data_IF_672763337479
#
_entry.id   IF_672763337479
#
_cell.length_a   1.000
_cell.length_b   1.000
_cell.length_c   1.000
_cell.angle_alpha   90.00
_cell.angle_beta   90.00
_cell.angle_gamma   90.00
#
_symmetry.space_group_name_H-M   'P 1'
#
loop_
_entity.id
_entity.type
_entity.pdbx_description
1 polymer ?
#
# COMPACT_ATOMS: atom_id res chain seq x y z
N UNK A 1 -13.85 -4.67 64.18
CA UNK A 1 -13.79 -5.91 63.10
C UNK A 1 -14.61 -5.59 61.47
N UNK A 2 -16.49 -5.62 61.67
CA UNK A 2 -16.54 -5.03 59.93
C UNK A 2 -15.62 -4.12 59.22
N UNK A 3 -14.95 -3.30 59.58
CA UNK A 3 -13.73 -1.61 59.44
C UNK A 3 -12.74 -2.64 58.67
N UNK A 4 -12.25 -3.58 58.88
CA UNK A 4 -11.01 -4.24 59.23
C UNK A 4 -11.18 -5.02 57.81
N UNK A 5 -12.27 -5.66 58.05
CA UNK A 5 -12.54 -6.16 57.12
C UNK A 5 -12.73 -6.15 55.82
N UNK A 6 -13.46 -5.00 55.99
CA UNK A 6 -14.02 -3.98 54.64
C UNK A 6 -12.71 -3.78 54.26
N UNK A 7 -11.81 -2.90 55.01
CA UNK A 7 -10.60 -2.70 54.57
C UNK A 7 -9.62 -3.49 53.85
N UNK A 8 -9.68 -4.66 54.44
CA UNK A 8 -8.95 -6.12 53.53
C UNK A 8 -9.36 -6.27 52.69
N UNK A 9 -10.55 -6.45 52.40
CA UNK A 9 -11.27 -7.00 51.06
C UNK A 9 -11.21 -5.75 50.06
N UNK A 10 -11.65 -4.48 50.42
CA UNK A 10 -10.92 -3.18 49.52
C UNK A 10 -9.58 -3.37 49.54
N UNK A 11 -8.32 -3.59 49.72
CA UNK A 11 -7.18 -3.84 49.22
C UNK A 11 -6.74 -5.19 48.52
N UNK A 12 -7.57 -6.14 48.91
CA UNK A 12 -7.35 -7.09 47.90
C UNK A 12 -7.83 -7.18 46.65
N UNK A 13 -9.22 -6.57 46.36
CA UNK A 13 -9.99 -6.08 45.10
C UNK A 13 -8.91 -4.55 44.56
N UNK A 14 -8.83 -3.98 44.94
CA UNK A 14 -7.55 -2.82 44.79
C UNK A 14 -6.37 -3.78 43.99
N UNK A 15 -5.45 -4.63 44.50
CA UNK A 15 -4.16 -5.10 44.11
C UNK A 15 -4.74 -5.69 42.66
N UNK A 16 -5.75 -6.86 42.79
CA UNK A 16 -6.36 -7.60 41.80
C UNK A 16 -6.60 -6.60 40.60
N UNK A 17 -7.09 -5.62 40.96
CA UNK A 17 -7.65 -4.49 39.37
C UNK A 17 -6.36 -3.88 39.19
N UNK A 18 -5.32 -3.88 40.18
CA UNK A 18 -3.68 -3.33 39.88
C UNK A 18 -3.01 -4.11 38.67
N UNK A 19 -3.13 -5.33 39.08
CA UNK A 19 -2.21 -6.53 38.55
C UNK A 19 -3.08 -6.88 36.89
N UNK A 20 -4.61 -6.58 37.17
CA UNK A 20 -4.83 -6.68 35.75
C UNK A 20 -4.00 -5.55 34.69
N UNK A 21 -4.33 -4.54 35.13
CA UNK A 21 -4.03 -3.47 34.07
C UNK A 21 -2.22 -2.84 33.78
N UNK A 22 -1.63 -3.92 35.08
CA UNK A 22 0.08 -3.97 34.56
C UNK A 22 -0.24 -5.24 32.88
N UNK A 23 -1.20 -6.02 33.53
CA UNK A 23 -1.64 -7.22 32.31
C UNK A 23 -1.71 -6.08 30.99
N UNK A 24 -2.54 -5.69 31.06
CA UNK A 24 -3.08 -4.40 29.87
C UNK A 24 -1.85 -3.67 29.46
N UNK A 25 -0.79 -2.87 30.03
CA UNK A 25 -0.26 -2.26 29.69
C UNK A 25 0.84 -2.79 29.13
N UNK A 26 1.44 -4.08 29.52
CA UNK A 26 2.29 -5.02 28.84
C UNK A 26 2.15 -5.99 27.78
N UNK A 27 0.59 -6.25 27.98
CA UNK A 27 0.08 -6.36 26.29
C UNK A 27 0.53 -5.75 25.42
N UNK A 28 -0.48 -4.33 25.67
CA UNK A 28 -0.18 -2.83 24.97
C UNK A 28 1.09 -3.16 23.70
N UNK A 29 2.45 -3.19 25.12
CA UNK A 29 3.64 -2.97 24.72
C UNK A 29 4.03 -4.04 23.64
N UNK A 30 3.79 -4.89 23.81
CA UNK A 30 3.91 -6.35 23.16
C UNK A 30 3.43 -6.07 21.94
N UNK A 31 2.05 -5.22 21.32
CA UNK A 31 1.79 -5.42 19.90
C UNK A 31 2.03 -4.12 19.88
N UNK A 32 2.73 -2.86 20.33
CA UNK A 32 3.69 -1.91 20.09
C UNK A 32 5.28 -2.08 19.34
N UNK A 33 5.49 -3.51 19.43
CA UNK A 33 6.86 -4.07 19.07
C UNK A 33 6.83 -4.30 17.85
N UNK A 34 5.40 -4.45 17.39
CA UNK A 34 5.01 -5.48 16.15
C UNK A 34 4.21 -6.86 16.06
N UNK A 35 4.20 -7.09 17.65
CA UNK A 35 3.36 -7.97 17.49
C UNK A 35 1.90 -8.09 17.64
N UNK A 36 1.65 -7.85 16.12
CA UNK A 36 -0.08 -7.70 15.83
C UNK A 36 -0.87 -8.80 16.21
N UNK A 37 -0.40 -10.36 16.57
CA UNK A 37 -1.24 -11.06 16.54
C UNK A 37 -1.26 -11.93 18.14
N UNK A 38 -0.41 -10.85 18.86
CA UNK A 38 -0.73 -10.53 20.84
C UNK A 38 -2.26 -10.23 20.93
N UNK A 39 -2.89 -10.81 21.94
CA UNK A 39 -4.23 -10.99 22.12
C UNK A 39 -3.89 -10.81 22.96
N UNK A 40 -4.60 -9.60 23.92
CA UNK A 40 -4.63 -9.44 25.49
C UNK A 40 -5.67 -10.48 26.25
N UNK A 41 -5.49 -10.79 27.24
CA UNK A 41 -6.59 -11.87 27.60
C UNK A 41 -8.41 -10.72 28.82
N UNK A 42 -9.11 -11.21 28.16
CA UNK A 42 -10.43 -10.56 28.73
C UNK A 42 -10.84 -11.04 29.88
N UNK A 43 -10.43 -11.08 31.56
CA UNK A 43 -10.22 -11.75 32.59
C UNK A 43 -11.44 -11.24 33.61
N UNK A 44 -12.37 -10.49 33.11
CA UNK A 44 -13.07 -9.21 33.64
C UNK A 44 -14.14 -8.75 33.07
N UNK A 45 -15.51 -9.04 33.43
CA UNK A 45 -16.48 -8.17 32.64
C UNK A 45 -17.17 -7.47 32.83
N UNK A 46 -15.87 -6.13 33.16
CA UNK A 46 -15.65 -4.60 33.70
C UNK A 46 -15.76 -3.79 32.38
N UNK A 47 -15.34 -2.70 32.50
CA UNK A 47 -14.74 -1.70 32.24
C UNK A 47 -13.33 -2.15 31.82
N UNK A 48 -12.57 -3.06 32.48
CA UNK A 48 -10.98 -3.24 32.08
C UNK A 48 -11.18 -4.60 31.27
N UNK A 49 -12.12 -5.15 31.30
CA UNK A 49 -12.64 -6.26 30.06
C UNK A 49 -12.69 -5.73 29.28
N UNK A 50 -13.66 -4.77 28.90
CA UNK A 50 -14.21 -4.14 27.44
C UNK A 50 -12.77 -3.43 27.17
N UNK A 51 -11.69 -2.84 28.01
CA UNK A 51 -10.70 -2.13 27.33
C UNK A 51 -10.03 -3.75 26.84
N UNK A 52 -9.78 -4.68 27.42
CA UNK A 52 -8.67 -5.23 26.73
C UNK A 52 -9.30 -5.89 25.19
N UNK A 53 -10.81 -6.07 25.21
CA UNK A 53 -11.55 -6.20 23.64
C UNK A 53 -11.05 -5.06 23.12
N UNK A 54 -11.28 -3.51 23.27
CA UNK A 54 -11.25 -2.55 22.25
C UNK A 54 -9.16 -2.73 22.21
N UNK A 55 -8.60 -3.21 22.88
CA UNK A 55 -7.01 -3.12 22.40
C UNK A 55 -6.87 -3.99 21.44
N UNK A 56 -7.07 -5.65 21.43
CA UNK A 56 -7.46 -6.62 21.02
C UNK A 56 -8.42 -6.10 19.35
N UNK A 57 -9.22 -5.35 19.73
CA UNK A 57 -10.01 -4.81 18.42
C UNK A 57 -8.88 -4.40 17.04
N UNK A 58 -8.38 -3.36 18.27
CA UNK A 58 -7.50 -1.96 17.33
C UNK A 58 -6.27 -2.71 16.32
N UNK A 59 -5.61 -3.50 17.71
CA UNK A 59 -4.82 -4.45 17.00
C UNK A 59 -5.13 -5.24 15.93
N UNK A 60 -6.39 -5.91 15.50
CA UNK A 60 -6.84 -7.09 14.69
C UNK A 60 -6.85 -5.79 13.10
N UNK A 61 -7.45 -4.81 13.32
CA UNK A 61 -7.49 -3.32 12.67
C UNK A 61 -6.26 -2.80 11.95
N UNK A 62 -5.55 -2.57 12.75
CA UNK A 62 -3.88 -2.08 12.41
C UNK A 62 -3.30 -3.09 11.09
N UNK A 63 -3.76 -4.46 12.07
CA UNK A 63 -3.10 -5.53 11.37
C UNK A 63 -3.23 -5.47 9.82
N UNK A 64 -5.08 -5.17 9.50
CA UNK A 64 -5.89 -5.30 8.37
C UNK A 64 -4.93 -4.20 7.13
N UNK A 65 -4.92 -3.04 8.32
CA UNK A 65 -4.31 -1.61 7.26
C UNK A 65 -3.21 -1.74 6.94
N UNK A 66 -1.89 -2.66 7.74
CA UNK A 66 -0.93 -3.01 7.24
C UNK A 66 -0.81 -3.64 6.13
N UNK A 67 -1.82 -4.70 6.15
CA UNK A 67 -2.07 -5.82 4.92
C UNK A 67 -2.33 -5.54 3.34
N UNK A 68 -3.07 -4.04 3.92
CA UNK A 68 -3.44 -3.54 3.05
C UNK A 68 -3.19 -2.44 2.06
N UNK A 69 -2.04 -1.62 3.15
CA UNK A 69 -0.82 -0.93 2.38
C UNK A 69 0.23 -1.78 1.57
N UNK A 70 0.30 -2.59 2.37
CA UNK A 70 1.54 -3.49 2.01
C UNK A 70 1.33 -4.02 0.41
N UNK A 71 -0.45 -4.52 0.43
CA UNK A 71 -0.67 -5.13 -0.79
C UNK A 71 -0.70 -4.23 -1.80
N UNK A 72 -1.32 -2.84 -1.49
CA UNK A 72 -1.45 -1.59 -2.62
C UNK A 72 0.30 -1.16 -2.93
N UNK A 73 1.10 -0.93 -1.78
CA UNK A 73 2.31 -0.80 -2.10
C UNK A 73 2.67 -1.95 -2.83
N UNK A 74 2.68 -3.32 -3.01
CA UNK A 74 3.19 -4.59 -3.77
C UNK A 74 2.62 -3.87 -5.52
N UNK A 75 1.31 -3.86 -5.65
CA UNK A 75 0.42 -3.28 -6.62
C UNK A 75 1.10 -2.01 -7.38
N UNK A 76 1.07 -1.28 -6.37
CA UNK A 76 1.74 0.09 -7.18
C UNK A 76 3.26 -0.41 -7.70
N UNK A 77 4.35 -1.31 -7.19
CA UNK A 77 5.52 -1.92 -7.81
C UNK A 77 5.67 -2.32 -9.35
N UNK A 78 4.66 -3.36 -9.00
CA UNK A 78 4.48 -4.24 -10.25
C UNK A 78 3.55 -3.55 -11.37
N UNK A 79 3.10 -2.26 -10.84
CA UNK A 79 2.69 -1.59 -12.40
C UNK A 79 3.76 -0.60 -12.65
N UNK A 80 4.56 -0.52 -12.16
CA UNK A 80 5.31 0.40 -12.65
C UNK A 80 6.40 -0.24 -13.39
N UNK A 81 6.33 -1.80 -12.99
CA UNK A 81 7.74 -2.42 -13.59
C UNK A 81 6.94 -2.93 -14.89
N UNK A 82 6.12 -3.31 -14.76
CA UNK A 82 5.17 -3.88 -16.02
C UNK A 82 5.51 -2.82 -17.41
N UNK A 83 5.03 -1.39 -16.87
CA UNK A 83 4.46 -0.50 -17.03
C UNK A 83 5.98 -0.05 -18.11
N UNK A 84 7.20 -0.03 -17.03
CA UNK A 84 8.60 0.46 -17.61
C UNK A 84 8.83 -0.38 -18.77
N UNK A 85 8.69 -2.21 -18.39
CA UNK A 85 8.63 -2.85 -19.63
C UNK A 85 7.85 -2.55 -20.83
N UNK A 86 6.88 -2.22 -21.03
CA UNK A 86 6.03 -2.17 -21.76
C UNK A 86 6.22 -0.84 -22.46
N UNK A 87 6.84 0.19 -22.02
CA UNK A 87 7.11 1.45 -23.10
C UNK A 87 8.23 1.26 -23.37
N UNK A 88 9.81 0.67 -22.66
CA UNK A 88 10.87 -0.28 -22.92
C UNK A 88 10.84 -0.50 -24.51
N UNK A 89 10.06 -1.73 -24.92
CA UNK A 89 10.24 -2.18 -25.89
C UNK A 89 9.71 -1.45 -27.34
N UNK A 90 8.69 -0.28 -27.38
CA UNK A 90 8.68 0.43 -28.74
C UNK A 90 9.41 1.83 -28.41
N UNK A 91 9.85 1.99 -27.84
CA UNK A 91 10.73 3.23 -27.61
C UNK A 91 11.92 2.58 -27.97
N UNK A 92 12.33 1.32 -28.07
CA UNK A 92 13.58 0.71 -28.53
C UNK A 92 13.24 0.62 -29.91
N UNK A 93 12.41 -0.09 -30.42
CA UNK A 93 11.78 -0.64 -31.84
C UNK A 93 11.87 0.96 -32.55
N UNK A 94 11.03 1.74 -31.91
CA UNK A 94 11.11 3.13 -32.74
C UNK A 94 12.91 4.21 -32.93
N UNK A 95 13.22 4.01 -31.54
CA UNK A 95 15.26 4.33 -31.75
C UNK A 95 15.76 3.57 -32.85
N UNK A 96 15.57 2.27 -33.10
CA UNK A 96 16.04 1.15 -33.98
C UNK A 96 16.16 1.36 -35.46
N UNK A 97 14.73 2.06 -35.94
CA UNK A 97 14.25 2.41 -37.29
C UNK A 97 14.47 3.67 -37.63
N UNK A 98 14.43 5.18 -36.43
CA UNK A 98 14.91 5.84 -36.44
C UNK A 98 16.07 5.92 -36.89
N UNK A 99 16.96 5.21 -36.27
CA UNK A 99 18.85 5.24 -36.51
C UNK A 99 18.55 4.50 -37.97
N UNK A 100 18.30 3.61 -38.47
CA UNK A 100 18.41 3.59 -39.39
C UNK A 100 17.77 4.25 -40.48
N UNK A 101 16.95 5.23 -40.57
CA UNK A 101 16.59 6.78 -41.41
C UNK A 101 17.55 7.46 -41.15
N UNK A 102 18.09 7.70 -39.63
CA UNK A 102 19.24 8.71 -39.67
C UNK A 102 20.51 8.54 -40.55
N UNK A 103 20.85 7.05 -40.71
CA UNK A 103 22.17 6.43 -41.30
C UNK A 103 21.98 6.10 -42.49
N UNK A 104 20.44 6.81 -43.55
CA UNK A 104 20.24 6.13 -44.88
C UNK A 104 20.11 4.94 -45.28
N UNK A 105 19.99 3.67 -43.85
CA UNK A 105 20.23 2.53 -44.14
C UNK A 105 19.03 1.83 -45.07
N UNK A 106 18.99 2.22 -46.35
CA UNK A 106 17.58 1.34 -46.79
C UNK A 106 18.35 2.05 -48.62
N UNK A 107 17.98 0.64 -49.75
CA UNK A 107 18.24 0.70 -50.92
C UNK A 107 16.81 1.29 -51.60
N UNK A 108 15.95 1.17 -51.01
CA UNK A 108 14.51 1.96 -52.02
C UNK A 108 13.56 2.78 -51.22
N UNK A 109 12.91 3.18 -52.01
CA UNK A 109 12.23 4.35 -50.88
C UNK A 109 10.54 3.80 -50.47
N UNK A 110 10.16 2.65 -51.24
CA UNK A 110 9.53 1.69 -50.41
C UNK A 110 9.76 1.28 -48.88
N UNK A 111 11.02 1.03 -48.95
CA UNK A 111 11.68 0.68 -47.65
C UNK A 111 11.99 1.64 -46.89
N UNK A 112 12.20 2.88 -47.06
CA UNK A 112 12.06 4.15 -46.35
C UNK A 112 10.68 4.57 -45.83
N UNK A 113 9.22 4.26 -46.94
CA UNK A 113 8.29 4.19 -46.23
C UNK A 113 7.81 3.57 -45.57
N UNK A 114 8.17 2.33 -45.38
CA UNK A 114 8.09 1.36 -44.41
C UNK A 114 7.97 1.54 -42.97
N UNK A 115 9.71 1.91 -43.12
CA UNK A 115 10.14 2.37 -41.61
C UNK A 115 9.19 3.44 -40.91
N UNK A 116 8.97 4.48 -41.82
CA UNK A 116 8.47 5.39 -41.48
C UNK A 116 7.09 5.05 -40.58
N UNK A 117 6.59 4.15 -41.36
CA UNK A 117 5.39 3.87 -40.53
C UNK A 117 5.53 2.59 -39.63
N UNK A 118 6.11 1.81 -39.51
CA UNK A 118 6.36 1.80 -38.20
C UNK A 118 6.84 2.43 -37.36
N UNK A 119 7.42 3.50 -37.60
CA UNK A 119 8.16 4.36 -36.43
C UNK A 119 6.14 5.00 -35.58
N UNK A 120 5.58 5.54 -36.76
CA UNK A 120 4.43 5.91 -36.44
C UNK A 120 3.29 4.97 -35.57
N UNK A 121 3.39 3.37 -36.04
CA UNK A 121 2.59 3.10 -35.58
C UNK A 121 2.89 2.24 -33.99
N UNK A 122 3.85 2.52 -33.81
CA UNK A 122 4.52 2.45 -32.48
C UNK A 122 4.81 3.18 -31.56
N UNK A 123 4.65 4.59 -32.28
CA UNK A 123 4.37 5.60 -31.39
C UNK A 123 3.16 5.93 -30.83
N UNK A 124 2.55 5.52 -31.34
CA UNK A 124 0.83 5.54 -31.37
C UNK A 124 0.54 4.70 -30.41
N UNK A 125 1.02 3.16 -30.18
CA UNK A 125 1.41 2.44 -29.61
C UNK A 125 1.64 2.76 -28.18
N UNK A 126 2.89 3.24 -28.13
CA UNK A 126 3.55 3.91 -27.19
C UNK A 126 2.60 4.52 -26.02
N UNK A 127 1.75 6.00 -26.88
CA UNK A 127 0.55 6.54 -26.73
C UNK A 127 -0.34 5.77 -25.66
N UNK A 128 -1.08 5.09 -26.65
CA UNK A 128 -1.87 4.22 -25.59
C UNK A 128 -1.43 3.50 -24.28
N UNK A 129 -0.55 2.99 -24.23
CA UNK A 129 0.28 2.56 -22.99
C UNK A 129 0.87 3.45 -21.62
N UNK A 130 0.84 4.94 -22.41
CA UNK A 130 0.95 5.88 -21.22
C UNK A 130 -0.74 6.58 -21.03
N UNK A 131 -1.83 6.66 -21.57
CA UNK A 131 -3.16 6.66 -21.54
C UNK A 131 -3.47 5.74 -20.56
N UNK A 132 -3.34 4.17 -20.92
CA UNK A 132 -3.56 3.34 -19.70
C UNK A 132 -3.28 3.24 -18.23
N UNK A 133 -1.66 3.89 -18.20
CA UNK A 133 -1.61 3.91 -17.57
C UNK A 133 -1.79 5.38 -16.16
N UNK A 134 -1.94 6.20 -17.00
CA UNK A 134 -2.57 7.54 -16.51
C UNK A 134 -4.31 7.20 -15.92
N UNK A 135 -5.33 6.44 -16.72
CA UNK A 135 -6.46 6.05 -16.64
C UNK A 135 -6.20 5.36 -14.94
N UNK A 136 -5.61 4.27 -14.98
CA UNK A 136 -5.06 3.33 -13.73
C UNK A 136 -4.62 4.43 -12.76
N UNK A 137 -3.92 4.96 -12.80
CA UNK A 137 -3.55 6.31 -11.41
C UNK A 137 -4.32 6.81 -11.14
N UNK A 138 -5.44 7.69 -11.97
CA UNK A 138 -7.06 8.28 -11.90
C UNK A 138 -7.54 7.51 -10.95
N UNK A 139 -7.84 6.42 -11.30
CA UNK A 139 -8.62 5.66 -10.53
C UNK A 139 -8.00 5.53 -9.13
N UNK A 140 -6.95 4.33 -8.90
CA UNK A 140 -6.40 4.53 -8.21
C UNK A 140 -6.06 5.49 -6.45
N UNK A 141 -6.14 6.92 -7.68
CA UNK A 141 -6.05 7.93 -6.90
C UNK A 141 -7.27 8.63 -6.46
N UNK A 142 -8.53 8.37 -6.46
CA UNK A 142 -10.03 8.69 -6.52
C UNK A 142 -10.10 9.87 -4.99
N UNK A 143 -9.34 10.24 -4.13
CA UNK A 143 -8.74 10.72 -3.22
C UNK A 143 -7.93 12.11 -3.24
N UNK A 144 -7.02 11.99 -4.24
CA UNK A 144 -6.00 13.36 -5.15
C UNK A 144 -6.51 13.97 -6.39
N UNK A 145 -6.86 15.33 -6.15
CA UNK A 145 -7.60 15.86 -7.14
C UNK A 145 -6.00 16.46 -7.53
N UNK A 146 -5.10 16.09 -8.65
CA UNK A 146 -4.28 16.74 -9.40
C UNK A 146 -4.73 17.55 -10.32
N UNK A 147 -4.37 19.12 -10.14
CA UNK A 147 -4.60 19.96 -10.76
C UNK A 147 -3.54 19.74 -11.97
N UNK A 148 -4.02 18.89 -13.31
CA UNK A 148 -3.43 18.96 -14.56
C UNK A 148 -3.58 20.65 -14.97
N UNK A 149 -1.70 20.99 -14.67
CA UNK A 149 -1.47 21.82 -15.39
C UNK A 149 -1.26 21.61 -17.02
N UNK A 150 -1.78 21.92 -17.65
CA UNK A 150 -1.72 21.43 -19.35
C UNK A 150 -0.55 22.44 -19.60
N UNK A 151 0.76 22.00 -19.97
CA UNK A 151 1.67 22.62 -20.77
C UNK A 151 1.51 23.01 -22.18
N UNK A 152 1.89 24.15 -22.58
CA UNK A 152 0.95 24.38 -24.18
C UNK A 152 2.17 23.89 -24.88
#
# INVERSE_FOLDING_TARGET
MAFITFIALFYVLARRKMRYIDELAGGVLEISKGNLDFRVPQKSQDELGSLAGNINHMAAELKLKIEEERRAERTKNELITNFSHDLRTPLTSILGYLTLIKDRKFETDEQFSDCVNIVYNKSEKLGGVIEDLFEYTKLANKGVKLILKRFP
#
